data_IF_688976803653
#
_entry.id   IF_688976803653
#
_cell.length_a   1.000
_cell.length_b   1.000
_cell.length_c   1.000
_cell.angle_alpha   90.00
_cell.angle_beta   90.00
_cell.angle_gamma   90.00
#
_symmetry.space_group_name_H-M   'P 1'
#
loop_
_entity.id
_entity.type
_entity.pdbx_description
1 polymer ?
#
# COMPACT_ATOMS: atom_id res chain seq x y z
N UNK A 1 33.25 22.28 -20.81
CA UNK A 1 33.08 20.87 -19.82
C UNK A 1 31.44 20.67 -18.91
N UNK A 2 31.31 21.44 -17.76
CA UNK A 2 30.60 21.48 -17.44
C UNK A 2 29.01 21.51 -18.45
N UNK A 3 28.98 22.32 -19.56
CA UNK A 3 27.91 22.17 -19.96
C UNK A 3 27.17 20.68 -21.15
N UNK A 4 29.12 19.96 -21.62
CA UNK A 4 28.84 18.65 -22.09
C UNK A 4 28.43 17.57 -21.34
N UNK A 5 28.69 17.70 -19.60
CA UNK A 5 28.53 16.50 -18.76
C UNK A 5 26.75 16.81 -18.37
N UNK A 6 26.64 18.43 -18.22
CA UNK A 6 24.88 18.09 -18.01
C UNK A 6 23.71 17.78 -19.39
N UNK A 7 24.33 18.19 -21.06
CA UNK A 7 24.26 17.04 -21.82
C UNK A 7 24.16 15.62 -21.94
N UNK A 8 25.34 15.26 -21.66
CA UNK A 8 25.26 13.58 -21.18
C UNK A 8 24.49 12.99 -20.07
N UNK A 9 24.44 13.45 -19.37
CA UNK A 9 23.80 13.35 -18.25
C UNK A 9 21.90 13.58 -18.15
N UNK A 10 21.21 14.73 -19.07
CA UNK A 10 20.30 14.65 -19.82
C UNK A 10 19.59 12.97 -20.42
N UNK A 11 21.11 12.87 -21.53
CA UNK A 11 20.80 12.07 -22.37
C UNK A 11 20.60 10.68 -21.86
N UNK A 12 21.15 10.24 -21.16
CA UNK A 12 21.44 8.63 -20.31
C UNK A 12 19.49 8.83 -19.47
N UNK A 13 19.50 10.12 -18.28
CA UNK A 13 17.86 10.18 -18.54
C UNK A 13 16.98 9.90 -19.34
N UNK A 14 17.04 10.40 -20.26
CA UNK A 14 15.97 10.06 -21.71
C UNK A 14 15.98 8.70 -21.88
N UNK A 15 17.29 8.04 -22.16
CA UNK A 15 17.20 6.28 -22.37
C UNK A 15 17.01 5.97 -21.46
N UNK A 16 17.04 6.01 -20.18
CA UNK A 16 16.50 5.51 -19.16
C UNK A 16 15.30 5.03 -19.10
N UNK A 17 14.86 6.64 -19.37
CA UNK A 17 12.82 6.28 -19.61
C UNK A 17 12.59 5.58 -21.03
N UNK A 18 12.93 6.00 -22.18
CA UNK A 18 12.59 4.83 -23.38
C UNK A 18 12.96 3.71 -23.28
N UNK A 19 14.26 3.26 -22.25
CA UNK A 19 14.40 1.63 -21.72
C UNK A 19 13.07 1.62 -21.27
N UNK A 20 12.36 1.66 -19.89
CA UNK A 20 11.58 1.58 -18.78
C UNK A 20 9.93 1.12 -19.77
N UNK A 21 9.98 2.25 -20.79
CA UNK A 21 9.15 2.30 -21.95
C UNK A 21 9.14 0.95 -22.63
N UNK A 22 10.26 0.77 -23.27
CA UNK A 22 10.57 -0.47 -23.89
C UNK A 22 9.87 -1.57 -23.23
N UNK A 23 10.58 -1.82 -22.02
CA UNK A 23 9.71 -2.93 -20.62
C UNK A 23 8.28 -2.95 -20.41
N UNK A 24 8.27 -1.64 -20.81
CA UNK A 24 6.11 -2.16 -20.26
C UNK A 24 5.90 -2.88 -21.23
N UNK A 25 5.67 -2.30 -22.84
CA UNK A 25 5.34 -2.27 -23.63
C UNK A 25 5.68 -3.68 -23.96
N UNK A 26 7.19 -4.16 -24.37
CA UNK A 26 6.98 -5.59 -24.09
C UNK A 26 6.08 -6.58 -22.93
N UNK A 27 5.64 -6.21 -21.83
CA UNK A 27 4.99 -6.85 -21.00
C UNK A 27 3.55 -6.84 -21.05
N UNK A 28 3.28 -5.99 -22.35
CA UNK A 28 1.89 -5.67 -22.64
C UNK A 28 1.06 -4.90 -21.53
N UNK A 29 1.56 -3.60 -20.84
CA UNK A 29 1.35 -2.61 -19.83
C UNK A 29 1.86 -1.41 -20.64
N UNK A 30 1.52 -1.33 -22.01
CA UNK A 30 1.74 0.21 -22.82
C UNK A 30 1.40 1.13 -21.96
N UNK A 31 1.42 2.22 -20.78
CA UNK A 31 0.82 3.30 -20.67
C UNK A 31 0.24 4.03 -21.85
N UNK A 32 0.44 4.44 -22.94
CA UNK A 32 0.09 4.95 -24.12
C UNK A 32 -1.47 4.40 -24.81
N UNK A 33 -1.22 3.33 -24.61
CA UNK A 33 -2.63 2.08 -24.67
C UNK A 33 -3.64 2.11 -23.60
N UNK A 34 -3.16 2.40 -22.29
CA UNK A 34 -4.03 2.15 -21.24
C UNK A 34 -4.09 3.75 -20.82
N UNK A 35 -5.37 4.05 -21.10
CA UNK A 35 -6.18 5.27 -21.34
C UNK A 35 -7.55 5.43 -20.51
N UNK A 36 -7.47 4.23 -19.56
CA UNK A 36 -8.92 4.05 -18.43
C UNK A 36 -8.62 3.26 -17.41
N UNK A 37 -8.41 3.86 -16.45
CA UNK A 37 -8.08 3.12 -15.13
C UNK A 37 -10.06 2.67 -14.48
N UNK A 38 -10.47 2.23 -13.91
CA UNK A 38 -11.87 1.72 -13.41
C UNK A 38 -11.65 1.82 -11.49
N UNK A 39 -11.62 3.30 -11.25
CA UNK A 39 -11.67 3.94 -9.95
C UNK A 39 -12.98 3.47 -8.99
N UNK A 40 -13.11 2.63 -8.31
CA UNK A 40 -14.04 2.33 -7.73
C UNK A 40 -14.36 2.92 -6.72
N UNK A 41 -13.31 3.70 -6.01
CA UNK A 41 -13.34 4.58 -4.53
C UNK A 41 -12.52 5.69 -4.36
N UNK A 42 -12.35 6.74 -3.61
CA UNK A 42 -11.29 7.72 -3.53
C UNK A 42 -10.93 7.36 -2.22
N UNK A 43 -9.53 7.65 -1.37
CA UNK A 43 -8.60 7.46 -0.65
C UNK A 43 -9.67 7.13 0.72
N UNK A 44 -10.47 8.71 1.44
CA UNK A 44 -10.96 8.99 2.00
C UNK A 44 -12.74 7.85 1.95
N UNK A 45 -12.96 7.34 1.13
CA UNK A 45 -13.87 6.83 1.17
C UNK A 45 -13.81 5.52 1.49
N UNK A 46 -12.52 4.66 1.55
CA UNK A 46 -11.99 3.72 1.89
C UNK A 46 -11.63 4.01 3.13
N UNK A 47 -11.26 4.80 3.37
CA UNK A 47 -11.03 4.60 4.78
C UNK A 47 -12.23 5.08 5.76
N UNK A 48 -13.57 5.65 5.38
CA UNK A 48 -14.53 5.68 6.03
C UNK A 48 -15.41 4.39 6.17
N UNK A 49 -15.25 3.48 4.62
CA UNK A 49 -15.65 2.68 5.08
C UNK A 49 -15.20 0.92 5.35
N UNK A 50 -14.33 1.49 5.90
CA UNK A 50 -12.92 0.18 6.14
C UNK A 50 -13.32 0.65 7.80
N UNK A 51 -13.67 1.85 8.55
CA UNK A 51 -14.06 2.16 9.82
C UNK A 51 -15.39 1.53 10.48
N UNK A 52 -16.36 1.78 9.38
CA UNK A 52 -17.31 1.12 9.82
C UNK A 52 -17.61 -0.60 9.60
N UNK A 53 -16.97 -0.64 8.52
CA UNK A 53 -16.36 -2.44 8.91
C UNK A 53 -15.60 -2.96 9.96
N UNK A 54 -15.14 -2.57 10.18
CA UNK A 54 -14.58 -2.87 11.37
C UNK A 54 -15.30 -2.79 12.30
N UNK A 55 -15.89 -1.43 12.50
CA UNK A 55 -17.06 -1.39 13.58
C UNK A 55 -17.97 -2.05 13.94
N UNK A 56 -18.93 -2.51 12.58
CA UNK A 56 -19.81 -3.48 12.88
C UNK A 56 -19.22 -4.80 12.86
N UNK A 57 -17.95 -5.27 12.67
CA UNK A 57 -17.45 -6.65 12.49
C UNK A 57 -16.74 -7.02 13.94
N UNK A 58 -16.70 -6.16 14.32
CA UNK A 58 -15.71 -5.99 16.19
C UNK A 58 -16.91 -5.23 17.30
N UNK A 59 -18.03 -5.07 17.09
CA UNK A 59 -18.83 -4.48 17.77
C UNK A 59 -19.33 -5.19 19.06
N UNK A 60 -19.20 -6.71 18.77
CA UNK A 60 -19.40 -7.55 20.19
C UNK A 60 -18.30 -8.38 20.49
N UNK A 61 -17.43 -7.64 20.18
CA UNK A 61 -16.01 -7.69 20.97
C UNK A 61 -15.71 -7.07 21.75
N UNK A 62 -14.91 -7.09 23.36
CA UNK A 62 -14.81 -7.05 24.52
C UNK A 62 -13.26 -6.15 24.20
N UNK A 63 -12.68 -5.40 24.20
CA UNK A 63 -11.46 -4.73 24.16
C UNK A 63 -10.53 -6.05 25.39
N UNK A 64 -9.65 -6.00 24.97
CA UNK A 64 -8.20 -6.49 25.96
C UNK A 64 -8.55 -6.22 27.24
N UNK A 65 -8.45 -6.69 28.34
CA UNK A 65 -7.90 -6.36 29.75
C UNK A 65 -6.84 -6.90 30.03
N UNK A 66 -5.44 -5.58 30.22
CA UNK A 66 -4.41 -5.98 30.61
C UNK A 66 -4.51 -5.91 32.02
N UNK A 67 -5.20 -5.62 33.01
CA UNK A 67 -5.53 -5.03 34.33
C UNK A 67 -4.72 -6.17 35.37
N UNK A 68 -3.66 -5.98 36.49
CA UNK A 68 -3.40 -6.97 36.72
C UNK A 68 -2.70 -8.20 36.39
N UNK A 69 -1.91 -8.00 34.64
CA UNK A 69 -1.21 -9.02 34.21
C UNK A 69 0.41 -7.96 34.44
N UNK A 70 1.31 -8.93 34.40
CA UNK A 70 2.63 -8.77 34.31
C UNK A 70 3.01 -8.09 32.66
N UNK A 71 4.48 -7.62 32.46
CA UNK A 71 4.35 -6.69 31.35
C UNK A 71 4.59 -8.10 30.03
N UNK A 72 5.26 -9.21 30.48
CA UNK A 72 5.07 -10.38 29.42
C UNK A 72 3.83 -10.62 29.19
N UNK A 73 3.02 -11.01 29.83
CA UNK A 73 1.19 -11.86 29.96
C UNK A 73 0.39 -10.27 28.93
N UNK A 74 0.94 -8.99 29.42
CA UNK A 74 0.14 -7.96 28.66
C UNK A 74 0.44 -7.66 27.14
N UNK A 75 2.00 -8.11 26.84
CA UNK A 75 2.15 -8.08 25.62
C UNK A 75 1.66 -9.22 24.88
N UNK A 76 1.60 -10.57 25.32
CA UNK A 76 1.29 -11.71 24.59
C UNK A 76 -0.20 -11.66 24.51
N UNK A 77 -1.20 -10.86 25.35
CA UNK A 77 -2.46 -10.99 25.50
C UNK A 77 -3.11 -9.82 24.11
N UNK A 78 -2.16 -9.01 24.19
CA UNK A 78 -2.24 -7.91 23.30
C UNK A 78 -2.23 -8.92 21.60
N UNK A 79 -1.65 -8.91 21.68
CA UNK A 79 -0.34 -9.99 20.71
C UNK A 79 -1.86 -10.87 19.63
N UNK A 80 -2.36 -11.81 20.87
CA UNK A 80 -3.39 -12.75 20.49
C UNK A 80 -4.64 -11.83 20.04
N UNK A 81 -5.45 -10.72 20.51
CA UNK A 81 -6.59 -10.01 20.46
C UNK A 81 -5.77 -9.54 18.97
N UNK A 82 -4.98 -9.02 18.29
CA UNK A 82 -4.56 -8.61 17.38
C UNK A 82 -4.35 -9.69 16.29
N UNK A 83 -4.21 -10.76 16.91
CA UNK A 83 -4.19 -11.77 16.02
C UNK A 83 -5.36 -12.21 15.12
N UNK A 84 -6.59 -12.29 16.68
CA UNK A 84 -7.87 -12.52 16.42
C UNK A 84 -8.60 -11.94 15.48
N UNK A 85 -8.67 -9.86 16.19
CA UNK A 85 -9.08 -9.80 14.85
C UNK A 85 -8.55 -9.48 13.31
N UNK A 86 -7.32 -9.52 12.95
CA UNK A 86 -6.69 -10.01 12.26
C UNK A 86 -7.68 -10.56 11.12
N UNK A 87 -7.64 -12.04 12.09
CA UNK A 87 -8.55 -13.25 11.33
C UNK A 87 -9.88 -12.83 10.85
N UNK A 88 -10.74 -11.83 11.96
CA UNK A 88 -12.17 -11.52 11.71
C UNK A 88 -11.96 -10.88 10.62
N UNK A 89 -11.24 -9.68 10.25
CA UNK A 89 -11.05 -8.63 9.40
C UNK A 89 -10.51 -9.40 8.28
N UNK A 90 -9.73 -10.24 7.77
CA UNK A 90 -9.69 -11.09 6.77
C UNK A 90 -10.34 -11.81 5.97
N UNK A 91 -11.58 -12.20 6.92
CA UNK A 91 -12.27 -13.38 6.68
C UNK A 91 -13.70 -12.91 6.04
N UNK A 92 -13.57 -11.70 6.02
CA UNK A 92 -14.53 -10.40 5.00
C UNK A 92 -14.08 -9.17 4.62
N UNK A 93 -13.20 -9.72 3.72
CA UNK A 93 -12.42 -8.92 2.88
C UNK A 93 -13.14 -7.40 2.18
N UNK A 94 -12.44 -6.60 2.15
CA UNK A 94 -13.12 -5.70 1.43
C UNK A 94 -12.02 -5.25 -0.17
N UNK A 95 -12.85 -5.07 -1.21
CA UNK A 95 -12.01 -4.94 -2.29
C UNK A 95 -12.22 -3.62 -3.29
N UNK A 96 -11.17 -2.63 -3.40
CA UNK A 96 -11.44 -1.66 -4.08
C UNK A 96 -10.41 -1.48 -4.71
N UNK A 97 -10.62 -0.48 -5.98
CA UNK A 97 -9.54 0.18 -7.10
C UNK A 97 -9.20 1.34 -6.44
N UNK A 98 -8.32 1.61 -6.21
CA UNK A 98 -8.47 3.63 -6.10
C UNK A 98 -6.87 3.80 -6.58
N UNK A 99 -6.85 5.15 -7.17
CA UNK A 99 -5.79 5.59 -8.35
C UNK A 99 -5.13 6.74 -7.32
N UNK A 100 -4.04 7.22 -7.18
CA UNK A 100 -2.92 8.20 -6.97
C UNK A 100 -1.39 8.27 -7.13
N UNK A 101 -1.05 9.69 -6.94
CA UNK A 101 0.68 9.68 -7.77
C UNK A 101 1.14 9.68 -6.28
N UNK A 102 2.33 8.56 -6.83
CA UNK A 102 3.37 8.00 -6.12
C UNK A 102 4.05 9.36 -5.60
N UNK A 103 4.69 9.28 -4.53
CA UNK A 103 5.46 10.39 -4.64
C UNK A 103 6.84 10.64 -3.96
N UNK A 104 7.12 9.42 -3.41
CA UNK A 104 8.37 8.49 -3.26
C UNK A 104 8.13 6.90 -3.24
N UNK A 105 9.25 6.46 -3.13
CA UNK A 105 9.48 4.51 -3.41
C UNK A 105 10.42 4.32 -2.44
N UNK A 106 10.19 3.95 -1.16
CA UNK A 106 11.55 3.35 -0.42
C UNK A 106 12.07 1.75 -0.34
N UNK A 107 12.88 1.01 -1.26
CA UNK A 107 13.09 -0.11 -0.92
C UNK A 107 13.94 -0.91 -0.06
N UNK A 108 13.36 -2.24 1.01
CA UNK A 108 14.40 -2.40 2.15
C UNK A 108 14.05 -3.53 2.24
N UNK A 109 15.08 -4.39 1.41
CA UNK A 109 15.26 -5.77 0.99
C UNK A 109 14.06 -6.43 0.18
N UNK A 110 13.28 -7.38 1.11
CA UNK A 110 11.96 -8.01 0.48
C UNK A 110 10.59 -7.15 0.47
N UNK A 111 10.73 -5.90 1.54
CA UNK A 111 9.73 -5.01 1.88
C UNK A 111 9.89 -3.44 1.11
N UNK A 112 8.86 -3.19 0.53
CA UNK A 112 8.96 -1.66 0.33
C UNK A 112 7.86 -0.48 0.38
N UNK A 113 8.31 0.37 0.60
CA UNK A 113 7.37 1.69 0.94
C UNK A 113 6.29 2.77 -0.06
N UNK A 114 5.74 3.13 -0.21
CA UNK A 114 5.59 3.90 -1.04
C UNK A 114 4.57 4.98 -0.95
#
# INVERSE_FOLDING_TARGET
>A
MAQQKQEQDLNQLLKVRRDKLADLQANGKDPFQITKFNQTHHSMEVKSLYEAHEAELLKDRAEVDVTGLDEEQAKEAVKKDYEERREIMDASPIHVSIAGRMMFKRVMGKASFC
#
